data_IF_085227986213
#
_entry.id   IF_085227986213
#
_cell.length_a   1.000
_cell.length_b   1.000
_cell.length_c   1.000
_cell.angle_alpha   90.00
_cell.angle_beta   90.00
_cell.angle_gamma   90.00
#
_symmetry.space_group_name_H-M   'P 1'
#
loop_
_entity.id
_entity.type
_entity.pdbx_description
1 polymer ?
#
# COMPACT_ATOMS: atom_id res chain seq x y z
N UNK A 1 -9.09 -9.26 -2.89
CA UNK A 1 -8.23 -8.01 -2.22
C UNK A 1 -8.33 -6.59 -1.56
N UNK A 2 -8.88 -5.85 -1.06
CA UNK A 2 -8.54 -4.26 -1.20
C UNK A 2 -7.11 -4.05 -1.62
N UNK A 3 -7.42 -3.04 -3.00
CA UNK A 3 -6.34 -2.46 -3.36
C UNK A 3 -6.62 -1.39 -3.29
N UNK A 4 -5.97 -0.46 -2.65
CA UNK A 4 -5.96 0.73 -2.48
C UNK A 4 -5.00 1.64 -4.03
N UNK A 5 -5.23 2.29 -4.72
CA UNK A 5 -4.46 2.86 -5.38
C UNK A 5 -3.96 4.24 -5.09
N UNK A 6 -2.75 4.42 -4.47
CA UNK A 6 -2.34 5.61 -3.60
C UNK A 6 -2.31 6.36 -4.84
N UNK A 7 -2.07 7.76 -4.52
CA UNK A 7 -1.35 9.41 -5.06
C UNK A 7 -2.81 9.97 -5.76
N UNK A 8 -2.47 10.90 -6.79
CA UNK A 8 -3.45 11.34 -7.77
C UNK A 8 -2.63 11.30 -9.11
N UNK A 9 -4.02 11.02 -9.87
CA UNK A 9 -3.45 11.22 -11.84
C UNK A 9 -3.93 12.34 -12.37
N UNK A 10 -3.78 11.93 -13.65
CA UNK A 10 -4.49 13.38 -14.08
C UNK A 10 -6.10 12.66 -14.39
N UNK A 11 -6.84 13.49 -15.41
CA UNK A 11 -8.25 13.83 -15.00
C UNK A 11 -8.87 12.43 -15.60
N UNK A 12 -8.52 11.86 -16.70
CA UNK A 12 -8.52 10.95 -17.48
C UNK A 12 -7.70 9.83 -16.84
N UNK A 13 -6.91 9.52 -16.00
CA UNK A 13 -6.45 8.52 -15.03
C UNK A 13 -7.60 8.46 -13.90
N UNK A 14 -8.07 9.59 -13.35
CA UNK A 14 -9.17 9.57 -11.94
C UNK A 14 -10.41 9.27 -12.69
N UNK A 15 -10.77 9.58 -13.39
CA UNK A 15 -12.09 9.53 -14.00
C UNK A 15 -12.44 7.71 -14.62
N UNK A 16 -10.89 7.16 -14.86
CA UNK A 16 -10.96 5.69 -15.51
C UNK A 16 -10.99 5.15 -13.70
N UNK A 17 -9.60 5.56 -12.58
CA UNK A 17 -10.23 5.05 -11.45
C UNK A 17 -11.82 5.19 -10.99
N UNK A 18 -12.53 5.86 -10.90
CA UNK A 18 -13.72 6.46 -10.29
C UNK A 18 -14.13 5.25 -10.79
N UNK A 19 -14.76 5.35 -12.29
CA UNK A 19 -15.71 4.29 -13.72
C UNK A 19 -15.58 2.74 -12.68
N UNK A 20 -13.57 2.32 -12.71
CA UNK A 20 -14.11 0.67 -12.04
C UNK A 20 -13.70 0.48 -10.52
N UNK A 21 -14.47 1.44 -9.81
CA UNK A 21 -14.31 1.95 -8.23
C UNK A 21 -13.03 1.24 -7.60
N UNK A 22 -11.98 1.75 -7.98
CA UNK A 22 -10.92 1.67 -7.28
C UNK A 22 -10.92 2.20 -6.02
N UNK A 23 -10.30 1.72 -4.85
CA UNK A 23 -10.41 2.13 -3.43
C UNK A 23 -9.00 3.26 -3.87
N UNK A 24 -9.50 3.95 -3.01
CA UNK A 24 -7.96 5.09 -2.84
C UNK A 24 -7.47 5.59 -1.72
N UNK A 25 -6.15 5.46 -1.53
CA UNK A 25 -5.27 5.85 -0.94
C UNK A 25 -4.90 7.57 -0.88
N UNK A 26 -4.63 8.60 -0.08
CA UNK A 26 -4.38 9.80 -0.07
C UNK A 26 -3.47 10.13 1.67
N UNK A 27 -2.75 10.82 1.28
CA UNK A 27 -1.90 11.06 2.62
C UNK A 27 -2.72 12.63 3.08
N UNK A 28 -3.33 12.96 4.21
CA UNK A 28 -3.85 13.95 4.41
C UNK A 28 -3.32 15.52 3.94
N UNK A 29 -1.79 15.48 3.27
CA UNK A 29 -2.11 16.57 2.50
C UNK A 29 -2.58 16.89 1.63
N UNK A 30 -3.27 15.81 0.84
CA UNK A 30 -3.59 15.68 -0.41
C UNK A 30 -5.28 16.55 -0.33
N UNK A 31 -5.58 17.12 0.47
CA UNK A 31 -6.82 17.84 0.83
C UNK A 31 -7.53 17.86 -0.47
N UNK A 32 -6.86 18.48 -1.43
CA UNK A 32 -8.27 19.02 -2.67
C UNK A 32 -8.23 17.65 -3.51
N UNK A 33 -7.11 16.31 -3.90
CA UNK A 33 -7.70 15.27 -3.95
C UNK A 33 -8.56 14.12 -3.32
N UNK A 34 -8.56 14.47 -1.83
CA UNK A 34 -9.19 14.21 -1.04
C UNK A 34 -10.67 14.27 -1.30
N UNK A 35 -11.05 15.76 -1.30
CA UNK A 35 -12.57 16.16 -1.26
C UNK A 35 -12.98 16.01 -2.67
N UNK A 36 -11.75 15.51 -4.07
CA UNK A 36 -12.25 15.29 -5.49
C UNK A 36 -13.57 14.30 -5.02
N UNK A 37 -12.42 13.40 -4.76
CA UNK A 37 -12.62 11.92 -4.41
C UNK A 37 -14.01 11.29 -3.94
N UNK A 38 -14.07 12.62 -2.58
CA UNK A 38 -15.77 11.93 -1.84
C UNK A 38 -16.71 12.86 -3.00
N UNK A 39 -16.63 13.81 -3.42
CA UNK A 39 -17.44 14.37 -4.05
C UNK A 39 -17.61 13.42 -5.94
N UNK A 40 -17.09 13.24 -6.19
CA UNK A 40 -17.39 12.25 -7.37
C UNK A 40 -17.61 10.87 -6.80
N UNK A 41 -17.42 10.32 -5.52
CA UNK A 41 -18.42 9.25 -5.18
C UNK A 41 -19.91 9.20 -5.22
N UNK A 42 -20.43 8.33 -5.92
CA UNK A 42 -22.35 8.46 -6.12
C UNK A 42 -22.54 7.34 -4.97
N UNK A 43 -23.75 7.52 -5.01
CA UNK A 43 -24.36 6.53 -3.50
C UNK A 43 -23.80 5.07 -4.17
N UNK A 44 -23.84 4.49 -4.77
CA UNK A 44 -23.66 3.82 -5.77
C UNK A 44 -22.35 3.23 -5.96
N UNK A 45 -20.77 4.16 -5.65
CA UNK A 45 -19.54 3.84 -5.88
C UNK A 45 -19.26 2.66 -4.23
N UNK A 46 -18.66 1.50 -4.79
CA UNK A 46 -18.37 0.84 -3.11
C UNK A 46 -16.87 1.01 -2.90
N UNK A 47 -16.24 1.43 -3.67
CA UNK A 47 -15.02 1.99 -3.31
C UNK A 47 -14.77 2.96 -1.99
N UNK A 48 -13.40 2.47 -1.29
CA UNK A 48 -13.04 2.65 0.35
C UNK A 48 -12.22 3.51 -0.29
N UNK A 49 -12.23 4.47 0.88
CA UNK A 49 -11.25 5.79 1.13
C UNK A 49 -10.33 5.35 2.05
N UNK A 50 -8.68 5.78 2.65
CA UNK A 50 -7.85 5.43 2.88
C UNK A 50 -7.16 6.23 3.26
N UNK A 51 -7.66 7.10 4.64
CA UNK A 51 -6.79 8.45 4.57
C UNK A 51 -5.09 8.06 5.03
N UNK A 52 -3.99 8.59 5.14
CA UNK A 52 -2.52 7.99 5.48
C UNK A 52 -2.48 9.81 6.37
N UNK A 53 -1.86 9.13 7.21
CA UNK A 53 -1.17 10.68 7.97
C UNK A 53 -0.19 11.71 7.08
N UNK A 54 0.61 10.93 6.32
CA UNK A 54 1.59 11.68 5.74
C UNK A 54 2.85 12.13 6.58
N UNK A 55 3.41 11.29 7.00
CA UNK A 55 4.53 11.62 8.20
C UNK A 55 5.92 11.25 7.46
N UNK A 56 5.77 10.20 6.55
CA UNK A 56 6.99 10.09 5.35
C UNK A 56 7.63 11.24 4.66
N UNK A 57 5.87 11.80 3.97
CA UNK A 57 6.00 13.29 3.19
C UNK A 57 6.22 14.59 4.19
N UNK A 58 5.97 14.55 5.34
CA UNK A 58 6.26 15.60 6.35
C UNK A 58 7.80 15.44 6.56
N UNK A 59 8.58 14.04 7.02
CA UNK A 59 9.13 14.25 7.43
C UNK A 59 10.45 14.46 6.59
N UNK A 60 10.85 13.63 5.62
CA UNK A 60 11.63 14.60 4.12
C UNK A 60 11.76 15.70 4.09
N UNK A 61 10.48 16.52 4.66
CA UNK A 61 10.67 18.16 4.27
C UNK A 61 11.15 18.80 5.52
N UNK A 62 11.34 17.81 6.46
CA UNK A 62 11.89 18.70 7.72
C UNK A 62 10.79 19.25 9.00
N UNK A 63 9.29 18.84 8.70
CA UNK A 63 8.37 19.17 9.24
C UNK A 63 7.82 17.82 10.12
N UNK A 64 7.01 18.01 11.34
CA UNK A 64 6.29 16.91 12.17
C UNK A 64 4.49 16.93 11.26
N UNK A 65 4.18 16.46 11.47
CA UNK A 65 2.33 16.13 11.29
C UNK A 65 1.88 16.58 12.80
N UNK A 66 1.16 17.77 12.87
CA UNK A 66 0.58 18.16 14.14
C UNK A 66 -0.96 16.99 13.79
N UNK A 67 -0.49 16.11 15.17
CA UNK A 67 -1.68 15.04 15.70
C UNK A 67 -2.88 15.35 15.84
N UNK A 68 -3.26 16.73 16.59
CA UNK A 68 -4.82 17.17 16.97
C UNK A 68 -5.21 17.87 15.50
N UNK A 69 -4.40 18.36 14.76
CA UNK A 69 -4.87 19.01 13.34
C UNK A 69 -5.21 17.76 12.74
N UNK A 70 -4.63 16.49 12.57
CA UNK A 70 -4.79 15.46 11.85
C UNK A 70 -6.58 14.31 12.43
N UNK A 71 -6.39 14.55 13.82
CA UNK A 71 -7.62 13.94 14.62
C UNK A 71 -8.83 14.51 14.22
N UNK A 72 -9.03 16.06 14.08
CA UNK A 72 -9.84 16.96 13.59
C UNK A 72 -10.41 16.93 12.09
N UNK A 73 -8.84 16.36 11.49
CA UNK A 73 -9.60 16.24 10.00
C UNK A 73 -10.14 14.92 9.37
N UNK A 74 -9.55 13.63 10.22
CA UNK A 74 -10.05 12.41 10.12
C UNK A 74 -11.62 12.79 10.58
N UNK A 75 -12.44 12.98 12.41
CA UNK A 75 -13.35 13.63 12.87
C UNK A 75 -14.36 13.87 11.34
N UNK A 76 -13.74 14.93 10.78
CA UNK A 76 -14.74 15.65 10.23
C UNK A 76 -14.98 14.83 8.69
N UNK A 77 -14.37 14.16 8.76
CA UNK A 77 -14.22 12.59 7.28
C UNK A 77 -14.72 11.32 8.46
N UNK A 78 -15.52 11.53 8.90
CA UNK A 78 -15.38 10.29 9.34
C UNK A 78 -16.40 9.54 8.68
N UNK A 79 -17.90 9.49 8.66
CA UNK A 79 -18.88 9.42 7.69
C UNK A 79 -18.11 8.67 6.21
N UNK A 80 -17.16 9.23 5.53
CA UNK A 80 -16.90 9.28 3.94
C UNK A 80 -15.34 8.37 3.79
N UNK A 81 -14.73 8.11 5.20
CA UNK A 81 -13.46 7.47 5.29
C UNK A 81 -13.79 5.93 5.51
N UNK A 82 -12.78 5.09 5.01
CA UNK A 82 -12.97 3.54 5.54
C UNK A 82 -11.61 3.16 6.61
N UNK A 83 -10.33 3.87 6.17
CA UNK A 83 -9.28 3.44 7.22
C UNK A 83 -8.50 5.07 7.38
N UNK A 84 -8.00 4.86 8.43
CA UNK A 84 -7.09 5.86 8.98
C UNK A 84 -5.83 5.50 9.33
N UNK A 85 -4.11 6.09 8.97
CA UNK A 85 -3.33 5.85 9.61
C UNK A 85 -3.37 6.51 11.02
N UNK A 86 -2.24 5.92 11.81
CA UNK A 86 -1.94 6.40 13.20
C UNK A 86 -0.68 7.18 12.49
N UNK A 87 -0.28 8.37 12.83
CA UNK A 87 0.72 9.14 13.11
C UNK A 87 2.17 8.66 13.25
N UNK A 88 2.82 8.48 12.32
CA UNK A 88 3.78 7.74 12.56
C UNK A 88 5.18 9.02 13.14
N UNK A 89 5.86 8.29 13.67
CA UNK A 89 7.70 8.92 14.61
C UNK A 89 8.62 8.29 13.30
N UNK A 90 9.25 8.95 12.46
CA UNK A 90 9.78 8.24 12.04
C UNK A 90 11.26 8.72 12.10
N UNK A 91 12.22 7.86 12.60
CA UNK A 91 13.43 8.03 13.24
C UNK A 91 14.42 9.41 12.71
N UNK A 92 15.08 9.80 13.68
CA UNK A 92 16.50 11.17 12.61
C UNK A 92 15.63 12.20 11.62
N UNK A 93 16.38 12.31 11.31
CA UNK A 93 16.00 13.73 9.89
C UNK A 93 16.55 12.82 8.27
N UNK A 94 15.68 13.79 7.90
CA UNK A 94 15.67 13.08 6.21
C UNK A 94 17.63 13.02 6.10
N UNK A 95 17.78 12.31 5.07
CA UNK A 95 19.41 12.38 4.53
C UNK A 95 20.54 12.34 5.91
N UNK A 96 20.39 12.42 6.87
CA UNK A 96 21.35 11.43 7.96
C UNK A 96 20.86 10.50 8.37
N UNK A 97 22.14 9.98 8.84
CA UNK A 97 22.40 9.04 9.55
C UNK A 97 21.36 8.88 11.14
N UNK A 98 20.80 7.61 10.83
CA UNK A 98 19.65 7.31 11.87
C UNK A 98 20.58 7.13 13.55
N UNK A 99 20.88 7.29 15.23
CA UNK A 99 20.86 6.79 15.60
C UNK A 99 20.49 5.98 16.63
N UNK A 100 21.48 4.71 16.75
CA UNK A 100 20.45 3.64 17.74
C UNK A 100 19.10 4.14 18.24
N UNK A 101 19.15 5.36 19.32
CA UNK A 101 18.54 6.16 20.56
C UNK A 101 17.36 6.01 19.29
N UNK A 102 17.26 7.02 18.23
CA UNK A 102 16.22 7.33 17.44
C UNK A 102 15.55 6.07 16.61
N UNK A 103 16.16 4.83 16.39
CA UNK A 103 15.42 3.91 16.07
C UNK A 103 14.86 3.48 16.92
N UNK A 104 15.15 3.43 18.45
CA UNK A 104 14.25 2.78 19.66
C UNK A 104 13.51 3.05 19.95
N UNK A 105 13.44 4.56 20.11
CA UNK A 105 12.37 5.84 21.00
C UNK A 105 11.35 6.04 19.59
N UNK A 106 11.13 5.99 18.30
CA UNK A 106 10.23 6.22 16.91
C UNK A 106 9.47 5.02 17.52
N UNK A 107 9.36 4.10 17.57
CA UNK A 107 8.05 3.09 17.51
C UNK A 107 7.42 3.14 18.74
N UNK A 108 8.03 2.82 20.18
CA UNK A 108 7.39 3.86 21.32
C UNK A 108 6.32 5.25 21.14
N UNK A 109 7.12 6.18 20.48
CA UNK A 109 6.58 7.42 20.23
C UNK A 109 5.11 7.47 19.03
N UNK A 110 5.20 6.38 18.04
CA UNK A 110 4.23 5.83 17.10
C UNK A 110 2.96 5.47 18.17
N UNK A 111 3.52 4.06 18.82
CA UNK A 111 2.49 4.02 19.68
C UNK A 111 1.62 4.63 20.76
N UNK A 112 2.35 5.89 21.14
CA UNK A 112 1.93 6.68 22.19
C UNK A 112 1.45 7.66 21.06
N UNK A 113 1.15 7.79 20.09
CA UNK A 113 0.38 8.91 19.16
C UNK A 113 -0.87 7.77 18.79
N UNK A 114 -0.64 6.53 18.92
CA UNK A 114 -1.83 5.21 18.31
C UNK A 114 -2.84 5.58 19.55
N UNK A 115 -2.21 5.50 20.66
CA UNK A 115 -3.28 5.92 21.80
C UNK A 115 -3.89 6.83 21.76
N UNK A 116 -3.37 7.95 21.56
CA UNK A 116 -3.63 9.53 21.82
C UNK A 116 -4.84 9.60 20.66
N UNK A 117 -4.56 9.56 19.42
CA UNK A 117 -5.74 9.27 18.75
C UNK A 117 -7.06 8.21 19.03
N UNK A 118 -6.72 7.04 18.79
CA UNK A 118 -7.83 5.84 19.13
C UNK A 118 -8.66 6.75 20.29
N UNK A 119 -8.42 7.40 21.08
CA UNK A 119 -9.26 7.87 22.40
C UNK A 119 -9.92 9.59 21.67
N UNK A 120 -9.37 9.66 20.97
CA UNK A 120 -10.00 11.08 20.46
C UNK A 120 -10.60 11.34 18.84
N UNK A 121 -10.77 10.16 18.64
CA UNK A 121 -11.14 9.69 17.04
C UNK A 121 -12.71 9.73 17.24
N UNK A 122 -13.80 9.89 16.58
CA UNK A 122 -15.33 9.33 16.86
C UNK A 122 -15.37 7.60 16.04
N UNK A 123 -14.21 7.21 15.78
CA UNK A 123 -14.40 5.35 14.48
C UNK A 123 -13.20 5.32 15.07
N UNK A 124 -12.45 4.45 15.94
CA UNK A 124 -11.90 4.46 16.76
C UNK A 124 -10.99 2.93 16.00
N UNK A 125 -11.89 1.83 15.10
CA UNK A 125 -11.96 1.08 14.68
C UNK A 125 -11.35 1.01 13.36
N UNK A 126 -11.35 2.64 12.86
CA UNK A 126 -10.97 2.69 11.07
C UNK A 126 -9.41 3.12 11.47
N UNK A 127 -9.12 3.10 12.78
CA UNK A 127 -7.38 3.68 13.09
C UNK A 127 -6.46 2.36 13.09
N UNK A 128 -5.49 2.67 12.18
CA UNK A 128 -4.59 1.35 12.24
C UNK A 128 -3.11 2.20 12.38
N UNK A 129 -2.82 1.23 13.88
CA UNK A 129 -1.19 1.52 14.31
C UNK A 129 -0.50 0.59 12.69
N UNK A 130 0.75 0.98 12.78
CA UNK A 130 1.86 0.57 11.93
C UNK A 130 2.88 -0.12 12.63
N UNK A 131 3.19 -1.42 12.02
CA UNK A 131 4.57 -1.68 12.47
C UNK A 131 5.72 -1.93 11.00
N UNK A 132 6.49 -1.30 11.28
CA UNK A 132 7.69 -1.35 10.55
C UNK A 132 9.11 -2.50 10.38
N UNK A 133 9.78 -2.30 9.28
CA UNK A 133 10.86 -3.59 9.18
C UNK A 133 11.53 -3.45 10.30
N UNK A 134 12.14 -2.07 10.26
CA UNK A 134 13.17 -1.73 11.16
C UNK A 134 13.05 -1.67 12.57
N UNK A 135 11.57 -2.08 13.52
CA UNK A 135 10.94 -2.12 14.52
C UNK A 135 11.48 -3.82 15.08
N UNK A 136 11.62 -3.34 16.67
CA UNK A 136 11.43 -5.05 17.50
C UNK A 136 10.29 -5.37 17.37
N UNK A 137 10.39 -6.91 16.71
CA UNK A 137 9.01 -7.83 16.90
C UNK A 137 8.17 -7.63 18.06
N UNK A 138 8.81 -7.16 19.53
CA UNK A 138 8.24 -6.82 20.64
C UNK A 138 7.19 -5.64 20.41
N UNK A 139 7.12 -4.80 19.26
CA UNK A 139 5.79 -3.70 18.88
C UNK A 139 4.98 -4.46 18.71
N UNK A 140 5.28 -5.70 17.82
CA UNK A 140 4.08 -5.85 16.55
C UNK A 140 3.33 -7.16 17.68
N UNK A 141 3.79 -7.57 18.69
CA UNK A 141 3.61 -8.76 20.36
C UNK A 141 2.74 -7.75 20.55
N UNK A 142 3.08 -6.23 21.45
CA UNK A 142 2.43 -5.57 21.73
C UNK A 142 0.86 -5.01 21.30
N UNK A 143 1.04 -4.90 20.10
CA UNK A 143 -0.18 -4.59 19.61
C UNK A 143 -1.18 -5.79 19.39
N UNK A 144 -0.73 -6.82 19.26
CA UNK A 144 -1.69 -7.73 19.11
C UNK A 144 -2.32 -8.13 20.39
N UNK A 145 -1.24 -8.13 21.75
CA UNK A 145 -1.59 -8.54 22.72
C UNK A 145 -2.64 -7.28 23.34
N UNK A 146 -2.66 -6.15 23.13
CA UNK A 146 -3.72 -4.98 23.51
C UNK A 146 -4.90 -4.92 23.03
N UNK A 147 -5.55 -4.60 24.25
CA UNK A 147 -6.74 -4.69 24.44
C UNK A 147 -7.03 -3.25 24.47
N UNK A 148 -8.86 -3.09 23.88
CA UNK A 148 -9.40 -1.73 24.22
C UNK A 148 -10.28 -1.87 25.69
N UNK A 149 -10.34 -0.75 26.35
CA UNK A 149 -11.08 -0.58 27.49
C UNK A 149 -12.46 -1.83 28.01
N UNK A 150 -13.03 -1.55 26.53
CA UNK A 150 -13.94 -2.79 26.61
C UNK A 150 -13.57 -4.25 26.57
N UNK A 151 -12.13 -4.55 26.21
CA UNK A 151 -11.36 -5.61 26.00
C UNK A 151 -11.69 -6.26 24.77
N UNK A 152 -11.92 -5.66 23.55
CA UNK A 152 -11.94 -5.83 22.41
C UNK A 152 -10.52 -5.49 21.59
N UNK A 153 -9.94 -6.64 20.91
CA UNK A 153 -8.45 -6.22 20.31
C UNK A 153 -8.75 -5.45 19.41
N UNK A 154 -7.25 -5.39 18.97
CA UNK A 154 -6.75 -4.20 17.83
C UNK A 154 -7.95 -5.20 16.40
N UNK A 155 -8.32 -4.70 15.94
CA UNK A 155 -9.30 -5.27 14.57
C UNK A 155 -8.14 -5.30 12.95
N UNK A 156 -7.46 -4.40 12.96
CA UNK A 156 -6.73 -3.92 11.58
C UNK A 156 -5.67 -2.92 12.17
N UNK A 157 -4.18 -3.67 11.79
CA UNK A 157 -2.86 -3.68 11.56
C UNK A 157 -2.33 -3.19 10.18
N UNK A 158 -1.23 -2.37 10.26
CA UNK A 158 -0.58 -1.95 8.90
C UNK A 158 0.76 -2.67 9.30
N UNK A 159 1.72 -3.34 8.00
CA UNK A 159 2.88 -3.74 7.85
C UNK A 159 3.52 -3.11 7.09
N UNK A 160 4.53 -2.43 7.32
CA UNK A 160 5.27 -1.81 6.41
C UNK A 160 6.85 -2.19 5.98
N UNK A 161 6.70 -2.60 5.39
CA UNK A 161 8.53 -3.07 4.66
C UNK A 161 9.10 -2.00 4.76
N UNK A 162 10.29 -1.83 4.68
CA UNK A 162 11.22 -0.62 4.13
C UNK A 162 11.55 -1.05 3.09
N UNK A 163 11.58 0.45 2.27
CA UNK A 163 12.22 0.65 0.70
C UNK A 163 13.45 0.01 0.28
N UNK A 164 14.48 0.14 1.44
CA UNK A 164 15.71 0.36 1.36
C UNK A 164 16.35 -0.75 1.42
N UNK A 165 15.58 -2.15 2.10
CA UNK A 165 15.81 -3.75 2.54
C UNK A 165 15.70 -4.51 0.87
N UNK A 166 16.04 -5.30 0.86
CA UNK A 166 16.35 -6.69 -0.32
C UNK A 166 15.03 -6.99 -0.58
N UNK A 167 15.09 -7.55 -1.33
CA UNK A 167 13.63 -8.10 -1.79
C UNK A 167 13.05 -9.37 -1.18
N UNK A 168 14.50 -10.11 -0.47
CA UNK A 168 14.63 -11.61 0.57
C UNK A 168 14.18 -10.86 1.93
N UNK A 169 14.95 -9.70 2.30
CA UNK A 169 14.97 -9.21 3.65
C UNK A 169 13.36 -8.65 3.94
N UNK A 170 12.63 -8.09 2.81
CA UNK A 170 11.25 -7.99 3.35
C UNK A 170 10.14 -9.19 3.17
N UNK A 171 10.92 -10.44 2.44
CA UNK A 171 10.02 -11.23 2.65
C UNK A 171 10.19 -12.22 3.89
N UNK A 172 11.72 -12.28 4.56
CA UNK A 172 11.62 -12.83 5.91
C UNK A 172 10.82 -11.96 7.05
N UNK A 173 10.89 -10.75 6.86
CA UNK A 173 10.14 -9.66 7.96
C UNK A 173 8.47 -10.33 7.25
N UNK A 174 8.10 -10.33 6.43
CA UNK A 174 6.92 -10.48 6.01
C UNK A 174 6.47 -11.81 6.51
N UNK A 175 7.21 -12.93 6.44
CA UNK A 175 6.79 -14.35 6.67
C UNK A 175 6.82 -14.56 8.57
N UNK A 176 7.86 -13.68 9.55
CA UNK A 176 7.93 -13.35 10.63
C UNK A 176 7.16 -12.85 11.11
N UNK A 177 6.44 -11.58 10.86
CA UNK A 177 5.41 -10.95 11.01
C UNK A 177 3.50 -11.95 10.88
N UNK A 178 3.73 -12.84 9.73
CA UNK A 178 2.00 -13.27 10.06
C UNK A 178 2.59 -14.56 10.72
N UNK A 179 3.85 -15.21 10.91
CA UNK A 179 4.10 -16.27 11.93
C UNK A 179 3.60 -15.81 13.19
N UNK A 180 4.27 -14.75 13.82
CA UNK A 180 4.30 -14.19 15.11
C UNK A 180 2.30 -13.83 14.92
N UNK A 181 1.89 -12.93 14.23
CA UNK A 181 -0.05 -12.99 14.07
C UNK A 181 -0.55 -13.94 14.15
N UNK A 182 -0.27 -15.13 13.64
CA UNK A 182 -0.65 -15.97 13.74
C UNK A 182 -0.75 -17.39 15.19
N UNK A 183 0.60 -16.96 15.80
CA UNK A 183 0.38 -17.53 17.61
C UNK A 183 0.20 -16.94 18.55
N UNK A 184 -0.02 -15.24 17.87
CA UNK A 184 -0.72 -14.75 19.20
C UNK A 184 -2.51 -14.86 19.78
N UNK A 185 -2.36 -13.91 20.65
CA UNK A 185 -3.80 -13.52 21.23
C UNK A 185 -4.59 -13.13 20.38
N UNK A 186 -4.23 -12.65 19.01
CA UNK A 186 -5.13 -12.43 18.09
C UNK A 186 -4.82 -12.78 16.69
N UNK A 187 -5.05 -13.66 16.36
CA UNK A 187 -4.71 -14.43 15.05
C UNK A 187 -5.42 -13.77 13.62
N UNK A 188 -6.49 -13.73 14.26
CA UNK A 188 -7.48 -13.10 13.03
C UNK A 188 -7.51 -10.70 12.38
N UNK A 189 -6.24 -10.56 13.21
CA UNK A 189 -6.60 -9.26 13.19
C UNK A 189 -6.23 -9.11 11.37
N UNK A 190 -7.25 -8.05 11.06
CA UNK A 190 -7.09 -8.09 9.95
C UNK A 190 -5.65 -7.18 9.60
N UNK A 191 -4.62 -7.35 8.12
CA UNK A 191 -3.41 -6.79 7.94
C UNK A 191 -3.40 -5.92 6.49
N UNK A 192 -2.85 -4.63 6.48
CA UNK A 192 -2.24 -3.48 5.56
C UNK A 192 -1.13 -3.79 5.16
N UNK A 193 -1.11 -4.24 3.82
CA UNK A 193 0.73 -4.15 2.99
C UNK A 193 0.64 -2.68 2.97
N UNK A 194 1.59 -2.10 3.44
CA UNK A 194 2.17 -0.56 3.13
C UNK A 194 2.94 -0.54 1.73
N UNK A 195 2.90 0.10 0.94
CA UNK A 195 3.78 0.51 -0.30
C UNK A 195 4.19 -0.85 -1.15
N UNK A 196 3.11 -1.72 -0.93
CA UNK A 196 3.53 -2.93 -1.55
C UNK A 196 2.93 -3.42 -2.67
N UNK A 197 3.82 -3.71 -3.75
CA UNK A 197 3.60 -3.76 -5.25
C UNK A 197 4.11 -5.32 -5.50
N UNK A 198 4.69 -6.20 -4.77
CA UNK A 198 4.97 -7.55 -5.13
C UNK A 198 4.12 -8.24 -5.00
N UNK A 199 2.95 -8.88 -6.26
CA UNK A 199 1.84 -8.92 -5.90
C UNK A 199 1.88 -10.69 -5.73
N UNK A 200 2.83 -11.04 -6.40
CA UNK A 200 3.69 -12.52 -5.82
C UNK A 200 3.42 -13.24 -4.01
N UNK A 201 4.03 -11.77 -3.69
CA UNK A 201 4.40 -11.39 -1.91
C UNK A 201 2.58 -11.43 -1.26
N UNK A 202 1.83 -10.48 -2.22
CA UNK A 202 0.33 -10.55 -1.70
C UNK A 202 -0.57 -11.84 -1.73
N UNK A 203 -0.51 -12.40 -2.63
CA UNK A 203 -0.78 -14.05 -3.06
C UNK A 203 -0.35 -14.79 -1.84
N UNK A 204 0.80 -14.89 -1.29
CA UNK A 204 1.22 -15.76 -0.36
C UNK A 204 1.16 -15.30 1.16
N UNK A 205 0.74 -14.37 1.64
CA UNK A 205 0.69 -13.78 2.55
C UNK A 205 -1.02 -13.47 2.29
N UNK A 206 -1.54 -13.43 3.73
CA UNK A 206 -3.23 -13.18 4.09
C UNK A 206 -3.77 -12.05 4.38
N UNK A 207 -2.82 -11.20 3.64
CA UNK A 207 -3.82 -9.35 3.40
C UNK A 207 -4.90 -9.22 3.42
N UNK A 208 -5.51 -8.38 4.40
CA UNK A 208 -6.50 -8.01 3.96
C UNK A 208 -7.08 -6.83 2.72
N UNK A 209 -5.46 -6.35 2.87
CA UNK A 209 -5.13 -5.29 1.90
C UNK A 209 -4.40 -4.81 1.79
N UNK A 210 -3.84 -3.70 0.25
CA UNK A 210 -2.50 -2.88 0.11
C UNK A 210 -3.06 -1.87 -0.55
N UNK A 211 -1.62 -1.17 -0.29
CA UNK A 211 -1.56 0.19 -1.28
C UNK A 211 -0.51 0.00 -2.01
N UNK A 212 -0.47 1.01 -2.93
CA UNK A 212 0.43 1.22 -4.30
C UNK A 212 0.26 2.37 -4.90
N UNK A 213 1.51 2.70 -5.43
CA UNK A 213 1.69 3.72 -6.29
C UNK A 213 2.24 3.53 -7.50
N UNK A 214 2.53 2.25 -7.92
CA UNK A 214 3.20 1.46 -8.49
C UNK A 214 2.46 1.28 -10.18
N UNK A 215 0.64 1.98 -10.47
CA UNK A 215 0.40 1.97 -11.22
C UNK A 215 0.80 3.10 -12.33
N UNK A 216 1.27 4.48 -11.33
CA UNK A 216 1.76 5.38 -11.86
C UNK A 216 3.24 5.57 -12.06
N UNK A 217 3.89 5.17 -10.90
CA UNK A 217 5.01 5.36 -10.55
C UNK A 217 6.23 4.53 -11.81
N UNK A 218 5.60 3.02 -11.91
CA UNK A 218 6.21 2.03 -13.09
C UNK A 218 6.04 2.47 -14.67
N UNK A 219 4.49 3.22 -14.90
CA UNK A 219 4.29 3.77 -16.13
C UNK A 219 4.98 5.13 -16.13
N UNK A 220 5.67 5.85 -15.70
CA UNK A 220 6.40 7.16 -15.54
C UNK A 220 7.67 6.57 -15.84
N UNK A 221 8.01 5.45 -15.32
CA UNK A 221 9.39 5.03 -15.72
C UNK A 221 9.52 3.86 -17.08
N UNK A 222 8.58 4.07 -17.98
CA UNK A 222 8.60 3.42 -18.89
C UNK A 222 8.08 2.49 -19.38
N UNK A 223 6.83 1.85 -18.15
CA UNK A 223 7.05 0.17 -17.64
C UNK A 223 5.38 0.14 -17.26
N UNK A 224 4.99 -0.97 -17.61
CA UNK A 224 3.50 -1.74 -17.70
C UNK A 224 4.33 -2.79 -16.54
N UNK A 225 3.00 -3.07 -15.86
CA UNK A 225 2.20 -4.48 -14.87
C UNK A 225 1.86 -5.51 -15.78
N UNK A 226 2.37 -6.84 -15.25
CA UNK A 226 1.70 -7.90 -15.78
C UNK A 226 1.80 -8.84 -15.06
N UNK A 227 1.65 -10.40 -15.04
CA UNK A 227 1.28 -11.30 -14.92
C UNK A 227 3.17 -12.26 -14.84
N UNK A 228 3.55 -11.37 -15.55
CA UNK A 228 5.72 -12.26 -15.61
C UNK A 228 6.18 -10.93 -14.88
N UNK A 229 5.71 -10.18 -14.18
CA UNK A 229 6.35 -8.75 -13.56
C UNK A 229 6.21 -7.57 -13.99
N UNK A 230 6.95 -6.61 -13.84
CA UNK A 230 6.94 -4.80 -14.51
C UNK A 230 7.64 -5.19 -15.64
N UNK A 231 7.69 -5.02 -17.03
CA UNK A 231 7.93 -5.05 -18.29
C UNK A 231 8.49 -3.32 -18.89
N UNK A 232 9.35 -3.11 -19.24
CA UNK A 232 9.68 -2.04 -20.16
C UNK A 232 9.40 -1.91 -21.16
N UNK A 233 8.50 -0.55 -21.63
CA UNK A 233 7.65 -1.30 -23.07
C UNK A 233 8.12 0.38 -23.85
N UNK A 234 8.70 1.74 -23.13
CA UNK A 234 9.48 3.01 -23.54
C UNK A 234 10.16 2.62 -24.21
N UNK A 235 10.00 3.25 -25.72
CA UNK A 235 10.71 3.29 -27.00
C UNK A 235 12.25 4.45 -26.13
N UNK A 236 11.99 4.65 -25.29
CA UNK A 236 13.06 5.81 -24.75
C UNK A 236 14.08 4.93 -23.66
N UNK A 237 13.88 3.84 -23.70
CA UNK A 237 14.54 2.56 -23.15
C UNK A 237 14.75 1.14 -23.78
N UNK A 238 15.02 1.27 -24.91
CA UNK A 238 14.99 0.21 -26.05
C UNK A 238 16.30 -0.91 -25.41
N UNK A 239 17.22 0.15 -25.11
CA UNK A 239 18.89 -0.61 -24.09
C UNK A 239 18.03 -1.49 -23.15
N UNK A 240 17.38 -1.41 -22.16
CA UNK A 240 17.19 -2.39 -21.12
C UNK A 240 16.58 -3.68 -21.28
N UNK A 241 17.73 -4.86 -20.75
CA UNK A 241 17.37 -6.22 -20.89
C UNK A 241 16.02 -6.51 -20.87
N UNK A 242 15.02 -5.49 -20.25
CA UNK A 242 13.63 -6.16 -19.49
C UNK A 242 12.70 -5.27 -20.64
N UNK A 243 12.95 -4.57 -21.28
CA UNK A 243 12.26 -4.16 -22.77
C UNK A 243 11.52 -5.45 -23.73
N UNK A 244 10.18 -5.24 -23.40
CA UNK A 244 9.26 -5.62 -24.10
C UNK A 244 9.72 -6.42 -25.73
N UNK A 245 10.62 -5.92 -26.47
CA UNK A 245 11.24 -5.85 -27.29
C UNK A 245 12.44 -7.12 -27.43
N UNK A 246 12.73 -7.85 -26.37
CA UNK A 246 13.43 -8.98 -25.85
C UNK A 246 12.77 -10.08 -25.34
N UNK A 247 11.62 -9.76 -25.07
CA UNK A 247 10.59 -10.96 -24.48
C UNK A 247 10.22 -11.75 -25.56
N UNK A 248 9.82 -13.09 -25.14
CA UNK A 248 9.20 -14.11 -25.69
C UNK A 248 8.07 -13.41 -26.79
N UNK A 249 7.80 -13.96 -28.00
CA UNK A 249 6.63 -13.81 -28.53
C UNK A 249 5.40 -14.11 -27.95
N UNK A 250 4.83 -15.13 -27.16
CA UNK A 250 3.99 -15.57 -25.88
C UNK A 250 3.67 -14.09 -25.02
N UNK A 251 4.86 -13.77 -24.66
CA UNK A 251 4.88 -12.21 -23.59
C UNK A 251 4.31 -11.24 -24.21
N UNK A 252 4.65 -10.84 -25.54
CA UNK A 252 4.56 -9.96 -26.59
C UNK A 252 2.52 -9.77 -27.09
N UNK A 253 2.12 -11.23 -27.39
CA UNK A 253 0.80 -11.76 -27.47
C UNK A 253 0.26 -11.60 -26.70
N UNK A 254 0.39 -11.85 -25.40
CA UNK A 254 -0.05 -11.67 -23.87
C UNK A 254 -0.56 -10.18 -23.74
N UNK A 255 0.44 -9.19 -23.89
CA UNK A 255 -0.16 -7.91 -23.57
C UNK A 255 -0.56 -6.99 -24.81
N UNK A 256 -0.66 -7.37 -26.29
CA UNK A 256 -1.54 -7.17 -27.12
C UNK A 256 -2.70 -7.69 -26.87
N UNK A 257 -3.06 -8.71 -26.08
CA UNK A 257 -4.31 -9.32 -25.89
C UNK A 257 -4.79 -8.66 -24.28
N UNK A 258 -3.92 -7.94 -23.87
CA UNK A 258 -4.30 -6.90 -22.39
C UNK A 258 -5.10 -5.86 -23.06
N UNK A 259 -4.00 -5.42 -24.11
CA UNK A 259 -4.47 -3.92 -24.71
C UNK A 259 -5.66 -4.09 -25.13
N UNK A 260 -5.96 -5.00 -25.73
CA UNK A 260 -7.11 -5.00 -26.60
C UNK A 260 -8.92 -5.40 -25.31
N UNK A 261 -8.35 -6.07 -24.41
CA UNK A 261 -9.47 -5.97 -23.13
C UNK A 261 -9.69 -4.96 -22.44
N UNK A 262 -8.56 -4.13 -22.18
CA UNK A 262 -8.72 -2.71 -22.17
C UNK A 262 -9.16 -1.71 -22.94
N UNK A 263 -9.61 -1.83 -24.27
CA UNK A 263 -9.39 -0.74 -25.39
C UNK A 263 -8.80 0.43 -25.30
N UNK A 264 -7.18 -0.61 -24.91
CA UNK A 264 -5.67 0.16 -25.22
C UNK A 264 -5.19 0.28 -26.72
N UNK A 265 -4.68 1.06 -27.04
CA UNK A 265 -3.53 1.50 -27.92
C UNK A 265 -2.18 0.43 -27.75
N UNK A 266 -2.03 -0.52 -28.61
CA UNK A 266 -0.63 -1.06 -27.88
C UNK A 266 0.47 -0.35 -28.43
N UNK A 267 0.50 0.41 -29.41
CA UNK A 267 1.64 1.09 -30.12
C UNK A 267 1.72 2.40 -28.88
N UNK A 268 0.60 3.23 -28.25
CA UNK A 268 0.85 4.03 -27.52
C UNK A 268 1.69 3.81 -26.02
N UNK A 269 1.60 2.35 -25.78
CA UNK A 269 2.55 2.21 -24.34
C UNK A 269 4.06 2.39 -25.10
N UNK A 270 4.12 2.58 -26.09
CA UNK A 270 5.89 2.54 -26.43
C UNK A 270 5.78 3.99 -26.08
N UNK A 271 4.64 5.40 -26.36
CA UNK A 271 5.26 6.90 -26.42
C UNK A 271 4.46 7.32 -25.29
N UNK A 272 3.75 7.03 -24.77
CA UNK A 272 2.83 8.03 -23.50
C UNK A 272 2.53 7.38 -22.27
N UNK A 273 2.83 7.87 -21.35
CA UNK A 273 2.41 7.49 -19.86
C UNK A 273 0.97 7.54 -19.31
N UNK A 274 0.42 8.26 -19.95
CA UNK A 274 -0.61 8.06 -19.93
C UNK A 274 -1.64 6.69 -20.11
N UNK A 275 -1.37 6.55 -21.33
CA UNK A 275 -1.82 4.89 -21.97
C UNK A 275 -1.05 3.75 -20.74
N UNK A 276 -0.05 3.71 -20.38
CA UNK A 276 0.71 2.78 -19.72
C UNK A 276 0.08 3.13 -18.39
N UNK A 277 -0.18 4.04 -17.58
CA UNK A 277 -0.74 3.86 -16.41
C UNK A 277 -2.54 3.91 -16.81
N UNK A 278 -2.98 3.92 -17.46
CA UNK A 278 -4.57 3.14 -17.66
C UNK A 278 -3.85 1.78 -17.57
N UNK A 279 -3.08 0.82 -18.33
CA UNK A 279 -2.90 0.09 -18.38
C UNK A 279 -3.01 -0.45 -17.14
N UNK A 280 -1.47 0.06 -16.55
CA UNK A 280 -1.45 -0.45 -14.90
C UNK A 280 -2.64 -0.59 -14.32
N UNK A 281 -3.44 0.65 -14.05
CA UNK A 281 -4.33 0.58 -13.41
C UNK A 281 -5.42 -0.44 -13.62
N UNK A 282 -6.10 -0.68 -15.21
CA UNK A 282 -7.17 -1.57 -15.30
C UNK A 282 -5.98 -3.05 -14.94
N UNK A 283 -5.15 -3.84 -15.06
CA UNK A 283 -4.36 -4.60 -14.69
C UNK A 283 -4.27 -5.20 -13.33
N UNK A 284 -3.77 -4.22 -12.15
CA UNK A 284 -3.89 -4.28 -11.07
C UNK A 284 -5.52 -4.34 -10.95
N UNK A 285 -6.31 -3.73 -11.30
CA UNK A 285 -7.70 -3.77 -10.40
C UNK A 285 -8.38 -5.22 -11.12
N UNK A 286 -8.16 -5.89 -12.03
CA UNK A 286 -9.02 -7.07 -12.30
C UNK A 286 -7.80 -8.23 -11.65
N UNK A 287 -6.17 -7.60 -11.34
CA UNK A 287 -6.04 -8.74 -10.62
C UNK A 287 -6.38 -8.83 -8.67
N UNK A 288 -6.92 -7.11 -8.69
CA UNK A 288 -7.78 -7.44 -7.02
C UNK A 288 -8.61 -7.97 -6.87
N UNK A 289 -9.53 -7.48 -7.80
CA UNK A 289 -11.36 -8.68 -8.64
C UNK A 289 -10.67 -10.31 -8.03
N UNK A 290 -9.63 -10.81 -8.99
CA UNK A 290 -10.28 -11.69 -9.20
C UNK A 290 -8.53 -12.10 -8.00
N UNK A 291 -8.59 -11.63 -7.17
CA UNK A 291 -7.62 -12.17 -6.06
C UNK A 291 -7.44 -12.90 -4.81
N UNK A 292 -6.56 -14.61 -5.24
CA UNK A 292 -6.71 -15.61 -4.48
C UNK A 292 -5.37 -15.96 -3.67
N UNK A 293 -5.85 -15.93 -2.46
CA UNK A 293 -4.29 -16.09 -1.48
C UNK A 293 -3.96 -17.96 -1.55
N UNK A 294 -2.57 -17.84 -2.07
CA UNK A 294 -2.36 -18.92 -2.19
C UNK A 294 -0.94 -19.22 -1.42
N UNK A 295 -1.26 -19.71 -0.61
CA UNK A 295 -0.47 -20.08 0.76
C UNK A 295 0.95 -20.90 0.60
N UNK A 296 2.52 -20.42 0.74
CA UNK A 296 3.15 -20.90 0.70
C UNK A 296 2.91 -22.56 1.07
N UNK A 297 3.05 -23.79 0.29
CA UNK A 297 3.44 -25.31 1.18
C UNK A 297 4.62 -25.39 1.43
N UNK A 298 5.07 -25.13 2.37
CA UNK A 298 6.58 -25.06 2.96
C UNK A 298 6.74 -27.14 2.95
N UNK A 299 6.86 -27.59 1.92
CA UNK A 299 7.64 -29.04 1.79
C UNK A 299 8.67 -29.08 2.83
N UNK A 300 8.49 -29.53 4.18
CA UNK A 300 9.51 -30.05 4.89
C UNK A 300 10.18 -31.08 4.23
N UNK A 301 11.48 -30.52 3.32
CA UNK A 301 12.72 -31.62 3.21
C UNK A 301 12.98 -32.25 4.03
N UNK A 302 13.08 -33.51 4.51
CA UNK A 302 12.80 -34.42 5.49
C UNK A 302 14.81 -34.42 4.81
N UNK A 303 15.33 -33.74 6.08
CA UNK A 303 16.92 -34.06 5.92
C UNK A 303 17.20 -35.61 6.50
N UNK A 304 17.00 -36.06 5.95
CA UNK A 304 17.75 -37.64 6.17
C UNK A 304 18.62 -38.02 4.97
#
# INVERSE_FOLDING_TARGET
>A
MDLYFASSGNKDMELLLEKKHCHRLFTQLEKSSIKRCIEMKTRRNPSKLFIDSGAFTSWTKGISVDVDSYIDYINNLDDKITICAQVDCIPGTFGRVRTQKEIEESPIKSWENYLYMKDKLKSRDKLIPIFHQEESFEHLKKMLEYRHSDGTPIAYIGISPSNDRSQSDKEDFIARSFYIIKHSSNPNVKTHAFGMTNLSILERYPYTSADSTSWKMSAAFGSIMTRFGTIVISSEQLKDKKHIEYMPSTVKEYVKSECLKYGIDYDMLYTDFGTRAKFNINYLKDWADNYEYKPVTVHKKSLF
#
